data_IF_313034840418
#
_entry.id   IF_313034840418
#
_cell.length_a   1.000
_cell.length_b   1.000
_cell.length_c   1.000
_cell.angle_alpha   90.00
_cell.angle_beta   90.00
_cell.angle_gamma   90.00
#
_symmetry.space_group_name_H-M   'P 1'
#
loop_
_entity.id
_entity.type
_entity.pdbx_description
1 polymer ?
#
# COMPACT_ATOMS: atom_id res chain seq x y z
N UNK A 1 9.03 18.89 0.43
CA UNK A 1 8.09 18.50 1.28
C UNK A 1 8.10 19.41 2.31
N UNK A 2 7.07 19.97 2.89
CA UNK A 2 6.86 20.59 4.22
C UNK A 2 7.70 20.23 5.54
N UNK A 3 7.85 20.87 6.21
CA UNK A 3 8.29 20.22 7.50
C UNK A 3 7.13 19.48 8.76
N UNK A 4 6.15 20.31 8.33
CA UNK A 4 5.20 19.33 9.35
C UNK A 4 4.74 18.32 8.47
N UNK A 5 4.84 18.01 7.59
CA UNK A 5 4.61 16.35 6.52
C UNK A 5 5.95 15.76 6.82
N UNK A 6 7.07 15.86 7.82
CA UNK A 6 7.96 15.44 7.33
C UNK A 6 7.67 14.66 8.83
N UNK A 7 7.75 15.19 9.89
CA UNK A 7 7.12 14.91 11.26
C UNK A 7 5.84 14.28 11.63
N UNK A 8 5.19 14.23 10.66
CA UNK A 8 3.62 13.49 10.50
C UNK A 8 4.37 12.00 9.99
N UNK A 9 5.23 11.97 9.07
CA UNK A 9 5.65 10.92 8.65
C UNK A 9 6.75 10.07 9.27
N UNK A 10 7.24 10.99 10.59
CA UNK A 10 8.45 10.35 11.81
C UNK A 10 7.41 10.11 12.57
N UNK A 11 6.04 10.14 12.79
CA UNK A 11 5.55 9.72 14.00
C UNK A 11 4.62 8.45 13.64
N UNK A 12 4.15 8.43 12.00
CA UNK A 12 3.08 7.24 11.68
C UNK A 12 4.03 6.12 12.26
N UNK A 13 5.43 6.09 11.54
CA UNK A 13 6.20 4.63 12.48
C UNK A 13 6.07 4.27 14.11
N UNK A 14 5.71 5.42 14.73
CA UNK A 14 5.45 4.99 16.10
C UNK A 14 3.86 4.32 16.32
N UNK A 15 3.06 4.16 15.34
CA UNK A 15 1.75 3.41 15.45
C UNK A 15 1.98 2.33 15.04
N UNK A 16 3.12 1.46 15.23
CA UNK A 16 3.03 0.11 14.72
C UNK A 16 3.09 -0.22 16.40
N UNK A 17 2.00 -1.47 16.36
CA UNK A 17 1.77 -2.22 17.76
C UNK A 17 2.91 -3.60 17.36
N UNK A 18 3.36 -3.93 18.69
CA UNK A 18 3.86 -5.17 18.97
C UNK A 18 5.66 -4.97 18.41
N UNK A 19 5.88 -4.30 17.11
CA UNK A 19 6.94 -4.73 16.44
C UNK A 19 7.98 -3.57 16.77
N UNK A 20 8.89 -3.22 17.34
CA UNK A 20 9.90 -2.54 17.30
C UNK A 20 10.81 -2.02 16.04
N UNK A 21 10.49 -1.05 15.12
CA UNK A 21 11.05 -0.93 13.51
C UNK A 21 12.61 -0.34 13.97
N UNK A 22 13.23 -1.09 12.97
CA UNK A 22 14.65 -1.48 13.30
C UNK A 22 15.31 0.53 12.14
N UNK A 23 15.89 1.19 12.92
CA UNK A 23 16.68 2.35 12.60
C UNK A 23 17.95 2.04 11.07
N UNK A 24 18.06 2.83 9.84
CA UNK A 24 18.72 2.23 9.14
C UNK A 24 20.26 2.86 9.94
N UNK A 25 20.89 1.79 10.19
CA UNK A 25 22.41 1.86 10.58
C UNK A 25 23.57 2.27 9.85
N UNK A 26 23.59 1.76 8.82
CA UNK A 26 24.71 1.41 7.82
C UNK A 26 24.35 1.83 6.13
N UNK A 27 24.79 2.03 5.07
CA UNK A 27 24.35 2.28 4.37
C UNK A 27 24.89 1.06 3.52
N UNK A 28 25.27 -0.40 3.53
CA UNK A 28 25.35 -1.59 3.24
C UNK A 28 24.11 -2.39 3.83
N UNK A 29 23.38 -2.18 4.75
CA UNK A 29 22.61 -3.10 5.38
C UNK A 29 20.84 -2.94 4.50
N UNK A 30 20.83 -4.05 4.58
CA UNK A 30 19.91 -4.28 3.34
C UNK A 30 18.34 -3.53 3.94
N UNK A 31 18.47 -2.97 5.35
CA UNK A 31 17.52 -2.34 5.66
C UNK A 31 17.71 -0.97 5.12
N UNK A 32 18.68 -0.15 5.31
CA UNK A 32 18.94 0.95 4.91
C UNK A 32 18.78 0.77 3.21
N UNK A 33 19.25 0.56 2.20
CA UNK A 33 19.06 -0.04 1.21
C UNK A 33 17.44 0.00 0.88
N UNK A 34 16.60 -0.91 1.48
CA UNK A 34 15.49 -0.72 1.13
C UNK A 34 14.37 0.30 1.97
N UNK A 35 15.03 1.23 2.60
CA UNK A 35 14.77 2.54 2.97
C UNK A 35 14.65 3.68 2.47
N UNK A 36 16.13 3.26 1.20
CA UNK A 36 16.33 4.40 0.41
C UNK A 36 15.46 4.13 -1.07
N UNK A 37 15.72 2.97 -1.19
CA UNK A 37 14.47 2.68 -2.48
C UNK A 37 12.82 3.31 -2.10
N UNK A 38 12.80 3.13 -1.21
CA UNK A 38 11.02 3.57 -0.71
C UNK A 38 10.81 4.99 -0.67
N UNK A 39 12.28 5.62 -0.06
CA UNK A 39 11.94 7.03 -0.42
C UNK A 39 12.43 7.80 -1.55
N UNK A 40 13.05 6.82 -2.61
CA UNK A 40 12.93 7.38 -3.96
C UNK A 40 11.46 7.32 -5.07
N UNK A 41 11.23 6.38 -4.49
CA UNK A 41 10.10 5.55 -5.56
C UNK A 41 8.90 5.19 -4.92
N UNK A 42 8.22 5.46 -3.83
CA UNK A 42 7.48 5.63 -2.80
C UNK A 42 7.10 7.12 -2.43
N UNK A 43 8.18 7.29 -2.20
CA UNK A 43 8.48 8.92 -1.77
C UNK A 43 8.56 9.10 0.15
N UNK A 44 8.24 7.81 0.48
CA UNK A 44 8.10 7.49 1.69
C UNK A 44 8.39 6.32 2.60
N UNK A 45 8.69 6.17 3.46
CA UNK A 45 9.36 4.85 4.12
C UNK A 45 8.02 4.73 5.37
N UNK A 46 6.70 3.62 4.35
CA UNK A 46 5.62 4.15 5.01
C UNK A 46 5.30 2.55 6.38
N UNK A 47 4.71 2.82 7.55
CA UNK A 47 4.49 1.91 8.20
C UNK A 47 3.90 0.41 7.76
N UNK A 48 3.35 0.14 6.67
CA UNK A 48 2.94 -1.63 6.10
C UNK A 48 4.39 -1.83 5.62
N UNK A 49 5.65 -1.38 5.11
CA UNK A 49 6.44 -1.71 4.74
C UNK A 49 7.44 -1.85 5.93
N UNK A 50 7.88 -0.73 6.47
CA UNK A 50 8.69 -0.96 7.75
C UNK A 50 8.49 -1.39 8.90
N UNK A 51 7.37 -1.87 9.34
CA UNK A 51 6.90 -3.36 10.43
C UNK A 51 7.87 -4.74 10.05
N UNK A 52 8.32 -4.73 9.12
CA UNK A 52 9.04 -6.03 8.30
C UNK A 52 10.83 -6.07 8.67
N UNK A 53 11.04 -4.41 8.88
CA UNK A 53 12.55 -4.21 9.39
C UNK A 53 13.20 -5.50 10.62
N UNK A 54 12.74 -5.89 11.59
CA UNK A 54 13.44 -6.39 12.62
C UNK A 54 13.63 -7.72 11.93
N UNK A 55 12.91 -8.25 10.10
CA UNK A 55 13.56 -9.33 9.77
C UNK A 55 14.31 -9.27 8.23
N UNK A 56 15.51 -8.58 7.99
CA UNK A 56 15.64 -7.94 6.73
C UNK A 56 15.44 -8.16 5.67
N UNK A 57 15.06 -9.70 5.40
CA UNK A 57 14.85 -10.41 4.39
C UNK A 57 13.42 -10.00 3.92
N UNK A 58 12.43 -10.54 4.67
CA UNK A 58 11.08 -10.21 4.97
C UNK A 58 10.84 -8.46 3.70
N UNK A 59 11.93 -7.75 5.01
CA UNK A 59 11.75 -6.27 4.69
C UNK A 59 12.01 -6.23 2.89
N UNK A 60 12.98 -7.03 2.63
CA UNK A 60 13.26 -6.72 1.10
C UNK A 60 12.62 -7.62 0.39
N UNK A 61 11.74 -8.33 0.50
CA UNK A 61 10.84 -9.27 0.35
C UNK A 61 9.34 -8.07 -0.05
N UNK A 62 8.89 -7.78 0.87
CA UNK A 62 8.13 -7.07 1.50
C UNK A 62 8.03 -5.89 0.14
N UNK A 63 9.58 -5.13 0.52
CA UNK A 63 9.68 -4.26 -0.73
C UNK A 63 9.01 -4.54 -2.11
N UNK A 64 10.39 -5.47 -2.41
CA UNK A 64 10.15 -6.20 -3.82
C UNK A 64 8.85 -6.69 -4.60
N UNK A 65 7.73 -6.71 -4.01
CA UNK A 65 6.29 -7.06 -3.84
C UNK A 65 5.71 -6.10 -4.54
N UNK A 66 5.77 -5.20 -3.59
CA UNK A 66 5.07 -3.68 -3.25
C UNK A 66 5.62 -2.95 -4.53
N UNK A 67 7.18 -2.91 -4.59
CA UNK A 67 7.65 -2.28 -5.74
C UNK A 67 6.83 -2.41 -7.26
N UNK A 68 7.49 -4.12 -7.49
CA UNK A 68 7.19 -4.69 -8.58
C UNK A 68 5.49 -4.59 -9.08
N UNK A 69 4.77 -5.22 -8.15
CA UNK A 69 3.29 -5.22 -8.30
C UNK A 69 2.42 -3.87 -8.60
N UNK A 70 2.50 -2.32 -7.54
CA UNK A 70 2.37 -1.37 -7.80
C UNK A 70 2.96 -0.46 -8.69
N UNK A 71 4.66 0.02 -7.91
CA UNK A 71 5.05 1.17 -8.23
C UNK A 71 6.00 1.02 -10.11
N UNK A 72 5.94 -0.20 -10.05
CA UNK A 72 6.55 -0.44 -11.43
C UNK A 72 5.79 -0.17 -12.68
N UNK A 73 6.21 1.25 -13.94
CA UNK A 73 5.40 1.20 -14.87
C UNK A 73 5.55 -0.54 -15.49
N UNK A 74 4.33 -0.32 -16.31
CA UNK A 74 4.03 -1.71 -17.19
C UNK A 74 2.58 -1.51 -17.94
N UNK A 75 1.85 -2.47 -18.45
CA UNK A 75 1.10 -2.53 -19.22
C UNK A 75 0.12 -1.79 -17.98
N UNK A 76 -0.65 -2.00 -17.31
CA UNK A 76 -1.50 -1.72 -16.22
C UNK A 76 -1.12 -0.56 -15.55
N UNK A 77 -1.91 0.29 -15.71
CA UNK A 77 -1.81 2.06 -14.85
C UNK A 77 -1.63 1.54 -13.80
N UNK A 78 -0.79 2.63 -13.03
CA UNK A 78 -1.08 2.94 -11.77
C UNK A 78 -2.47 3.13 -10.89
N UNK A 79 -3.46 3.56 -11.71
CA UNK A 79 -4.74 4.00 -10.68
C UNK A 79 -5.31 2.63 -11.16
N UNK A 80 -5.11 2.03 -12.09
CA UNK A 80 -6.04 0.83 -12.11
C UNK A 80 -5.17 -0.30 -11.22
N UNK A 81 -4.05 -0.37 -10.64
CA UNK A 81 -3.37 -1.04 -9.46
C UNK A 81 -3.75 -0.93 -8.76
N UNK A 82 -4.08 0.81 -8.37
CA UNK A 82 -4.88 1.10 -6.79
C UNK A 82 -6.03 0.97 -6.75
N UNK A 83 -6.57 0.71 -7.39
CA UNK A 83 -8.40 0.33 -7.61
C UNK A 83 -8.69 -1.09 -7.61
N UNK A 84 -7.21 -2.23 -7.25
CA UNK A 84 -7.85 -3.09 -7.33
C UNK A 84 -6.73 -3.40 -5.81
N UNK A 85 -5.98 -2.62 -5.60
CA UNK A 85 -5.74 -2.72 -3.96
C UNK A 85 -6.81 -1.95 -3.18
N UNK A 86 -7.40 -1.05 -3.52
CA UNK A 86 -8.48 -0.49 -2.78
C UNK A 86 -9.60 -1.89 -2.60
N UNK A 87 -9.81 -2.41 -3.70
CA UNK A 87 -11.05 -3.15 -3.87
C UNK A 87 -10.88 -4.60 -2.97
N UNK A 88 -9.35 -5.26 -2.90
CA UNK A 88 -8.60 -6.33 -1.85
C UNK A 88 -9.03 -5.60 -0.55
N UNK A 89 -8.88 -4.61 -0.12
CA UNK A 89 -8.20 -4.00 1.05
C UNK A 89 -9.70 -3.21 2.11
N UNK A 90 -11.23 -3.68 0.56
CA UNK A 90 -12.34 -3.19 1.61
C UNK A 90 -12.57 -5.46 1.47
N UNK A 91 -12.29 -5.82 0.91
CA UNK A 91 -12.86 -7.60 1.27
C UNK A 91 -12.18 -8.04 2.48
N UNK A 92 -11.15 -7.50 2.71
CA UNK A 92 -10.15 -7.86 4.39
C UNK A 92 -10.64 -7.22 4.97
N UNK A 93 -11.60 -5.84 4.73
CA UNK A 93 -11.96 -5.38 6.45
C UNK A 93 -10.56 -4.29 6.78
N UNK A 94 -9.93 -4.33 6.02
CA UNK A 94 -8.56 -3.30 6.11
C UNK A 94 -8.94 -1.37 5.89
N UNK A 95 -9.74 -0.82 6.75
CA UNK A 95 -9.84 0.55 6.44
C UNK A 95 -8.53 1.08 6.57
N UNK A 96 -7.47 1.28 7.08
CA UNK A 96 -6.09 2.01 7.02
C UNK A 96 -5.86 1.77 5.56
N UNK A 97 -6.30 0.69 4.71
CA UNK A 97 -5.60 0.73 3.23
C UNK A 97 -6.46 1.05 2.41
N UNK A 98 -8.01 0.82 2.92
CA UNK A 98 -8.92 1.72 2.08
C UNK A 98 -8.65 3.37 2.28
N UNK A 99 -8.11 3.65 3.28
CA UNK A 99 -8.18 4.98 3.25
C UNK A 99 -7.02 5.60 2.27
N UNK A 100 -5.35 4.94 2.33
CA UNK A 100 -4.47 5.16 1.51
C UNK A 100 -4.83 5.33 0.26
N UNK A 101 -5.45 3.80 -0.55
CA UNK A 101 -5.31 3.88 -1.66
C UNK A 101 -6.65 4.39 -2.78
N UNK A 102 -7.67 4.89 -1.90
CA UNK A 102 -8.58 5.84 -2.14
C UNK A 102 -8.23 7.32 -2.32
N UNK A 103 -7.60 7.64 -1.26
CA UNK A 103 -6.80 9.19 -1.17
C UNK A 103 -5.41 8.93 -2.09
N UNK A 104 -4.57 7.94 -2.99
CA UNK A 104 -3.97 8.29 -3.63
C UNK A 104 -4.66 7.97 -5.09
N UNK A 105 -6.03 7.33 -5.39
CA UNK A 105 -6.45 7.47 -6.26
C UNK A 105 -6.84 8.88 -6.93
N UNK A 106 -7.50 9.63 -5.83
CA UNK A 106 -7.60 10.96 -5.87
C UNK A 106 -7.09 12.09 -6.78
N UNK A 107 -5.54 11.31 -6.55
CA UNK A 107 -4.20 11.95 -7.18
C UNK A 107 -3.76 12.03 -9.05
N UNK A 108 -4.39 10.50 -9.07
CA UNK A 108 -3.87 10.05 -10.48
C UNK A 108 -5.00 10.28 -11.32
N UNK A 109 -4.38 10.30 -12.71
CA UNK A 109 -5.63 10.41 -13.90
C UNK A 109 -6.41 9.23 -14.38
N UNK A 110 -7.83 9.06 -14.40
CA UNK A 110 -8.35 8.07 -15.01
C UNK A 110 -9.31 7.29 -14.14
N UNK A 111 -9.20 7.36 -12.76
CA UNK A 111 -9.18 6.86 -11.51
C UNK A 111 -11.07 6.02 -12.08
N UNK A 112 -11.84 6.92 -12.48
CA UNK A 112 -13.46 5.95 -13.11
C UNK A 112 -13.39 4.98 -13.79
N UNK A 113 -12.37 5.27 -14.93
CA UNK A 113 -12.01 3.85 -15.74
C UNK A 113 -11.73 2.53 -15.16
N UNK A 114 -11.53 2.32 -14.00
CA UNK A 114 -10.62 1.37 -13.23
C UNK A 114 -11.97 0.52 -11.96
N UNK A 115 -13.32 1.61 -12.07
CA UNK A 115 -14.44 0.63 -11.16
C UNK A 115 -14.68 0.00 -11.22
N UNK A 116 -14.28 -1.23 -11.85
CA UNK A 116 -14.96 -2.71 -12.30
C UNK A 116 -13.76 -3.08 -11.50
N UNK A 117 -12.63 -2.71 -11.99
CA UNK A 117 -11.47 -3.75 -11.33
C UNK A 117 -11.27 -3.67 -9.58
N UNK A 118 -11.80 -2.49 -9.35
CA UNK A 118 -12.12 -2.08 -7.63
C UNK A 118 -13.46 -3.44 -7.39
N UNK A 119 -14.30 -3.38 -7.78
CA UNK A 119 -15.56 -4.36 -7.78
C UNK A 119 -14.90 -5.82 -8.28
N UNK A 120 -14.18 -6.44 -9.35
CA UNK A 120 -14.05 -7.73 -8.80
C UNK A 120 -12.76 -7.75 -7.99
N UNK A 121 -11.84 -7.22 -7.62
CA UNK A 121 -10.75 -7.75 -6.82
C UNK A 121 -11.58 -7.09 -5.33
N UNK A 122 -12.84 -6.67 -5.23
CA UNK A 122 -13.48 -6.95 -3.83
C UNK A 122 -14.55 -8.39 -4.13
N UNK A 123 -14.99 -9.10 -4.50
CA UNK A 123 -15.67 -9.91 -5.01
C UNK A 123 -14.51 -10.91 -5.02
N UNK A 124 -13.40 -11.07 -5.65
CA UNK A 124 -12.32 -12.32 -5.58
C UNK A 124 -11.71 -13.14 -4.76
N UNK A 125 -12.28 -12.64 -3.65
CA UNK A 125 -12.19 -13.61 -1.98
C UNK A 125 -13.12 -14.50 -1.79
N UNK A 126 -14.26 -14.05 -2.91
CA UNK A 126 -15.67 -15.03 -2.52
C UNK A 126 -15.59 -16.27 -3.51
N UNK A 127 -15.84 -17.82 -3.25
CA UNK A 127 -15.75 -19.02 -3.94
C UNK A 127 -16.77 -18.22 -4.92
N UNK A 128 -17.86 -17.96 -4.90
CA UNK A 128 -19.03 -17.56 -5.83
C UNK A 128 -18.81 -17.27 -7.47
N UNK A 129 -17.42 -16.63 -7.50
CA UNK A 129 -17.38 -16.07 -9.24
C UNK A 129 -15.88 -16.95 -9.73
N UNK A 130 -16.05 -18.65 -9.48
CA UNK A 130 -14.53 -18.72 -10.29
C UNK A 130 -15.36 -18.63 -11.52
N UNK A 131 -16.37 -19.22 -12.17
CA UNK A 131 -16.72 -19.18 -13.66
C UNK A 131 -16.77 -18.17 -14.50
N UNK A 132 -16.71 -16.71 -13.74
CA UNK A 132 -17.13 -15.21 -14.74
C UNK A 132 -15.13 -15.21 -15.12
N UNK A 133 -15.64 -14.69 -16.74
CA UNK A 133 -14.29 -14.14 -16.80
C UNK A 133 -14.03 -13.30 -16.34
N UNK A 134 -12.49 -12.26 -16.01
CA UNK A 134 -12.01 -11.65 -15.31
C UNK A 134 -12.02 -10.29 -16.19
N UNK A 135 -12.51 -9.34 -15.46
CA UNK A 135 -12.88 -7.69 -16.74
C UNK A 135 -11.55 -7.38 -16.76
N UNK A 136 -10.57 -8.22 -17.48
CA UNK A 136 -9.11 -7.56 -18.15
C UNK A 136 -8.78 -8.71 -18.85
N UNK A 137 -7.59 -8.33 -20.15
CA UNK A 137 -7.00 -9.53 -20.48
C UNK A 137 -6.46 -9.85 -20.11
N UNK A 138 -5.83 -11.19 -20.53
CA UNK A 138 -5.19 -12.12 -20.03
C UNK A 138 -3.83 -11.89 -20.66
N UNK A 139 -2.96 -10.55 -20.84
CA UNK A 139 -1.94 -9.30 -20.59
C UNK A 139 -1.51 -8.82 -19.49
N UNK A 140 -2.69 -8.81 -19.36
CA UNK A 140 -2.48 -7.61 -18.09
C UNK A 140 -2.78 -8.70 -16.76
N UNK A 141 -3.43 -9.50 -16.59
CA UNK A 141 -3.49 -10.61 -15.74
C UNK A 141 -2.46 -10.78 -14.24
N UNK A 142 -0.73 -10.59 -14.69
CA UNK A 142 -0.05 -10.80 -14.10
C UNK A 142 0.58 -9.56 -13.22
N UNK A 143 0.29 -8.42 -13.63
CA UNK A 143 0.01 -7.04 -12.98
C UNK A 143 -1.08 -6.87 -12.12
N UNK A 144 -2.23 -6.87 -12.26
CA UNK A 144 -3.76 -7.46 -11.58
C UNK A 144 -3.93 -8.20 -10.40
N UNK A 145 -2.90 -9.54 -10.56
CA UNK A 145 -3.30 -10.63 -9.89
C UNK A 145 -2.02 -10.70 -9.26
N UNK A 146 -0.96 -10.18 -9.19
CA UNK A 146 0.11 -9.78 -8.45
C UNK A 146 -0.08 -8.33 -7.49
N UNK A 147 -0.57 -7.48 -7.71
CA UNK A 147 -1.32 -6.54 -7.00
C UNK A 147 -2.26 -6.93 -6.14
N UNK A 148 -3.23 -7.74 -6.61
CA UNK A 148 -4.14 -8.54 -5.77
C UNK A 148 -3.49 -9.35 -4.57
N UNK A 149 -2.74 -10.22 -4.76
CA UNK A 149 -2.30 -11.02 -3.99
C UNK A 149 -0.91 -10.41 -3.19
N UNK A 150 -0.29 -9.16 -3.42
CA UNK A 150 0.42 -8.07 -2.63
C UNK A 150 -0.64 -8.04 -1.62
N UNK A 151 -1.58 -7.33 -1.89
CA UNK A 151 -2.64 -6.70 -0.91
C UNK A 151 -3.13 -7.34 -0.18
N UNK A 152 -3.26 -8.61 -0.47
CA UNK A 152 -3.99 -9.65 0.80
C UNK A 152 -2.93 -10.02 1.44
N UNK A 153 -1.65 -9.92 1.07
CA UNK A 153 -0.76 -10.22 2.27
C UNK A 153 -0.40 -8.40 3.03
N UNK A 154 -0.51 -7.57 2.72
CA UNK A 154 0.15 -6.50 2.86
C UNK A 154 -1.31 -5.87 4.37
N UNK A 155 -2.79 -6.72 3.72
CA UNK A 155 -3.69 -6.12 5.01
C UNK A 155 -3.62 -7.09 6.34
N UNK A 156 -2.88 -7.85 5.87
CA UNK A 156 -2.69 -9.28 6.92
C UNK A 156 -1.76 -8.64 7.95
N UNK A 157 -1.16 -7.97 7.78
CA UNK A 157 0.14 -7.26 8.83
C UNK A 157 -0.13 -5.66 8.90
N UNK A 158 -1.49 -5.24 8.27
CA UNK A 158 -1.50 -3.70 8.35
C UNK A 158 -2.83 -3.96 9.67
N UNK A 159 -3.82 -5.13 9.67
CA UNK A 159 -4.64 -5.38 10.66
C UNK A 159 -4.27 -5.98 11.62
N UNK A 160 -2.99 -6.40 11.85
CA UNK A 160 -2.75 -6.79 12.64
C UNK A 160 -1.35 -5.83 13.58
N UNK A 161 -0.53 -5.00 13.03
CA UNK A 161 0.09 -4.27 13.49
C UNK A 161 0.27 -3.19 13.28
N UNK A 162 -1.40 -2.13 12.84
CA UNK A 162 -1.05 -0.75 12.74
C UNK A 162 -2.25 -0.87 13.04
N UNK A 163 -2.51 1.02 13.48
CA UNK A 163 -3.95 1.26 13.81
C UNK A 163 -5.04 1.11 12.62
N UNK A 164 -6.22 1.57 12.33
CA UNK A 164 -7.46 1.67 11.96
C UNK A 164 -7.23 2.72 10.87
N UNK A 165 -6.54 3.72 10.98
CA UNK A 165 -6.16 4.66 10.17
C UNK A 165 -4.96 5.26 9.77
N UNK A 166 -4.17 5.68 8.78
CA UNK A 166 -3.20 6.36 8.55
C UNK A 166 -2.96 7.48 9.38
N UNK A 167 -3.87 8.22 9.31
CA UNK A 167 -3.85 9.77 10.15
C UNK A 167 -3.89 9.49 11.28
N UNK A 168 -2.64 9.94 12.20
CA UNK A 168 -3.04 9.94 13.80
C UNK A 168 -4.10 10.78 14.44
N UNK A 169 -4.53 9.88 15.27
CA UNK A 169 -5.90 10.56 16.52
C UNK A 169 -5.77 11.83 16.51
N UNK A 170 -4.80 12.35 16.97
CA UNK A 170 -4.24 13.61 17.57
C UNK A 170 -4.47 14.49 15.96
N UNK A 171 -4.49 14.45 15.10
CA UNK A 171 -4.48 15.39 13.53
C UNK A 171 -5.57 15.99 13.60
N UNK A 172 -5.48 17.13 13.42
CA UNK A 172 -7.02 18.01 13.29
C UNK A 172 -7.85 17.49 12.13
N UNK A 173 -8.89 17.35 12.20
CA UNK A 173 -10.12 16.86 11.11
C UNK A 173 -9.71 17.61 9.53
N UNK A 174 -9.54 18.74 10.24
CA UNK A 174 -9.53 19.25 8.63
C UNK A 174 -7.85 19.27 8.27
N UNK A 175 -7.08 18.50 8.52
CA UNK A 175 -5.40 18.31 7.57
C UNK A 175 -5.50 16.83 7.10
N UNK A 176 -6.18 15.90 7.29
CA UNK A 176 -6.66 14.46 7.23
C UNK A 176 -6.82 14.33 5.31
N UNK A 177 -7.59 14.89 4.62
CA UNK A 177 -7.17 15.21 3.21
C UNK A 177 -5.68 15.19 2.45
N UNK A 178 -5.02 15.91 2.88
CA UNK A 178 -3.98 16.97 2.26
C UNK A 178 -2.25 15.75 2.68
N UNK A 179 -2.41 15.44 3.77
CA UNK A 179 -1.39 14.16 4.27
C UNK A 179 -1.64 13.30 3.47
N UNK A 180 -2.75 13.03 3.30
CA UNK A 180 -2.89 11.45 2.09
C UNK A 180 -3.03 11.80 0.57
N UNK A 181 -2.75 12.97 -0.03
CA UNK A 181 -2.59 13.54 -1.25
C UNK A 181 -1.44 13.80 -1.78
N UNK A 182 0.11 13.62 -1.03
CA UNK A 182 0.73 13.72 -1.39
C UNK A 182 1.79 12.35 -1.98
#
# INVERSE_FOLDING_TARGET
MRPLVRLMLKGSLRQIRHITVVPPTRSDDTVAEVYAQARREFGVVAPPLALHSPAPQTLAASWLLLRETLLAEGRVSRAAKEAVAAGVSRANDCSYCVEVHEAKQTTLAGTDAHRHLALWAADATTARNREEQPPFDAADAPEILGTAVTFHYLNRMVRLFLPDSPVPDAAPAAGRGPVMRL
#
